data_IF_481886878088
#
_entry.id   IF_481886878088
#
_cell.length_a   1.000
_cell.length_b   1.000
_cell.length_c   1.000
_cell.angle_alpha   90.00
_cell.angle_beta   90.00
_cell.angle_gamma   90.00
#
_symmetry.space_group_name_H-M   'P 1'
#
loop_
_entity.id
_entity.type
_entity.pdbx_description
1 polymer ?
#
# COMPACT_ATOMS: atom_id res chain seq x y z
N UNK A 1 5.09 6.25 27.59
CA UNK A 1 4.11 7.23 28.06
C UNK A 1 4.54 8.78 27.50
N UNK A 2 3.89 9.47 27.05
CA UNK A 2 3.89 11.18 26.96
C UNK A 2 2.73 12.01 26.82
N UNK A 3 3.11 12.85 27.92
CA UNK A 3 1.28 14.04 28.22
C UNK A 3 0.40 13.24 28.34
N UNK A 4 0.68 11.89 29.27
CA UNK A 4 -0.88 11.31 29.44
C UNK A 4 -1.34 10.42 28.85
N UNK A 5 -0.47 10.20 27.47
CA UNK A 5 -1.11 9.10 26.29
C UNK A 5 -0.33 7.77 26.22
N UNK A 6 -0.88 6.88 25.71
CA UNK A 6 0.09 6.00 25.60
C UNK A 6 0.32 6.08 23.73
N UNK A 7 1.61 6.15 23.67
CA UNK A 7 1.95 6.27 21.97
C UNK A 7 2.70 5.23 22.00
N UNK A 8 2.69 4.14 20.80
CA UNK A 8 3.76 3.11 19.90
C UNK A 8 3.89 3.29 19.27
N UNK A 9 4.98 3.56 18.95
CA UNK A 9 5.78 3.29 17.87
C UNK A 9 6.24 1.76 17.76
N UNK A 10 5.56 0.95 16.62
CA UNK A 10 5.43 -0.38 15.82
C UNK A 10 6.10 -0.46 14.56
N UNK A 11 6.73 -1.23 14.83
CA UNK A 11 7.21 -2.04 13.64
C UNK A 11 6.29 -3.14 13.06
N UNK A 12 5.40 -3.25 12.15
CA UNK A 12 4.62 -4.39 11.80
C UNK A 12 5.09 -5.36 11.02
N UNK A 13 5.76 -4.82 10.26
CA UNK A 13 6.51 -6.20 9.20
C UNK A 13 6.64 -4.99 7.94
N UNK A 14 7.40 -5.51 7.21
CA UNK A 14 7.94 -4.86 5.95
C UNK A 14 5.88 -4.41 5.10
N UNK A 15 6.03 -3.06 4.53
CA UNK A 15 5.61 -2.22 3.83
C UNK A 15 5.91 -1.92 2.41
N UNK A 16 5.62 -0.37 2.17
CA UNK A 16 6.31 0.62 1.73
C UNK A 16 7.59 0.66 1.55
N UNK A 17 8.36 0.69 2.76
CA UNK A 17 9.24 -0.04 2.81
C UNK A 17 9.78 -1.05 3.75
N UNK A 18 11.14 -1.77 3.73
CA UNK A 18 11.59 -2.46 4.89
C UNK A 18 11.47 -2.06 6.70
N UNK A 19 11.09 -1.35 6.84
CA UNK A 19 11.62 -0.27 8.31
C UNK A 19 10.46 -0.05 8.35
N UNK A 20 9.11 0.29 7.70
CA UNK A 20 7.84 0.98 8.17
C UNK A 20 7.48 0.55 9.64
N UNK A 21 7.59 2.32 10.03
CA UNK A 21 6.58 2.16 11.66
C UNK A 21 5.43 3.04 11.75
N UNK A 22 4.81 2.62 12.33
CA UNK A 22 3.87 2.94 12.64
C UNK A 22 3.58 3.93 13.98
N UNK A 23 2.76 4.86 14.20
CA UNK A 23 2.27 5.52 15.78
C UNK A 23 0.93 4.77 15.55
N UNK A 24 0.61 4.16 16.63
CA UNK A 24 -0.20 3.58 17.14
C UNK A 24 -0.67 4.18 18.52
N UNK A 25 -1.85 4.93 18.81
CA UNK A 25 -2.32 5.45 19.96
C UNK A 25 -3.61 4.62 20.18
N UNK A 26 -3.31 3.61 21.21
CA UNK A 26 -4.95 3.01 21.58
C UNK A 26 -6.16 3.17 21.55
N UNK A 27 -5.80 4.54 23.05
CA UNK A 27 -7.06 4.99 23.58
C UNK A 27 -7.68 5.81 22.79
N UNK A 28 -6.93 6.34 21.68
CA UNK A 28 -7.41 7.13 20.64
C UNK A 28 -8.14 6.68 19.73
N UNK A 29 -7.77 5.31 19.46
CA UNK A 29 -8.02 4.41 17.75
C UNK A 29 -7.57 4.85 16.88
N UNK A 30 -6.45 5.72 16.96
CA UNK A 30 -5.80 6.76 16.01
C UNK A 30 -4.53 5.46 15.01
N UNK A 31 -4.42 5.35 14.22
CA UNK A 31 -2.77 5.41 13.44
C UNK A 31 -2.51 6.22 12.94
N UNK A 32 -1.22 6.65 13.19
CA UNK A 32 -0.29 7.64 11.99
C UNK A 32 0.04 6.74 11.57
N UNK A 33 -0.02 6.03 10.22
CA UNK A 33 0.57 4.97 9.17
C UNK A 33 1.76 5.23 8.65
N UNK A 34 2.25 6.41 8.42
CA UNK A 34 3.00 6.84 7.12
C UNK A 34 2.73 6.00 6.25
N UNK A 35 3.68 5.23 5.30
CA UNK A 35 3.29 5.27 4.08
C UNK A 35 3.01 3.41 4.22
N UNK A 36 2.69 2.91 5.23
CA UNK A 36 1.87 1.72 5.34
C UNK A 36 0.46 2.21 4.69
N UNK A 37 -0.14 3.22 4.84
CA UNK A 37 -1.06 3.23 4.16
C UNK A 37 -1.46 4.79 3.04
N UNK A 38 -1.67 4.83 2.17
CA UNK A 38 -2.40 5.91 1.23
C UNK A 38 -3.79 6.11 1.20
N UNK A 39 -4.02 7.81 0.68
CA UNK A 39 -5.37 8.25 0.83
C UNK A 39 -5.07 9.51 -0.65
N UNK A 40 -6.01 9.64 -1.14
CA UNK A 40 -6.13 10.38 -2.70
C UNK A 40 -4.57 10.25 -3.42
N UNK A 41 -4.15 9.86 -2.98
CA UNK A 41 -2.13 9.77 -4.20
C UNK A 41 -2.09 7.92 -3.98
N UNK A 42 -1.75 7.80 -5.39
CA UNK A 42 -1.37 6.83 -6.07
C UNK A 42 0.21 7.02 -5.23
N UNK A 43 0.19 5.21 -4.32
CA UNK A 43 1.13 4.99 -4.18
C UNK A 43 2.47 4.52 -4.62
N UNK A 44 3.85 4.86 -4.54
CA UNK A 44 4.84 4.06 -5.51
C UNK A 44 5.29 3.33 -5.14
N UNK A 45 5.81 2.18 -6.09
CA UNK A 45 6.59 0.97 -5.75
C UNK A 45 8.05 1.43 -5.99
N UNK A 46 8.89 0.80 -5.37
CA UNK A 46 10.09 0.77 -5.64
C UNK A 46 10.57 -0.58 -5.44
N UNK A 47 12.01 -0.36 -6.07
CA UNK A 47 12.82 -1.87 -6.18
C UNK A 47 13.38 -2.57 -4.76
N UNK A 48 12.83 -1.87 -3.66
CA UNK A 48 12.56 -2.23 -2.18
C UNK A 48 11.81 -3.21 -1.94
N UNK A 49 10.58 -2.31 -2.33
CA UNK A 49 9.49 -2.36 -2.03
C UNK A 49 8.43 -4.13 -2.49
N UNK A 50 7.99 -4.66 -1.24
CA UNK A 50 8.03 -6.33 -1.25
C UNK A 50 6.68 -6.00 -1.47
N UNK A 51 5.78 -6.46 -2.68
CA UNK A 51 3.83 -5.86 -2.83
C UNK A 51 3.25 -7.24 -1.91
N UNK A 52 4.15 -8.42 -1.93
CA UNK A 52 3.49 -9.10 -0.84
C UNK A 52 3.52 -9.68 0.21
N UNK A 53 4.26 -8.86 1.08
CA UNK A 53 5.27 -8.79 1.72
C UNK A 53 4.08 -8.05 2.41
N UNK A 54 3.71 -6.44 1.72
CA UNK A 54 3.04 -5.53 2.74
C UNK A 54 1.59 -5.73 2.59
N UNK A 55 1.11 -6.58 1.78
CA UNK A 55 -0.02 -7.10 1.55
C UNK A 55 -0.36 -8.40 2.93
N UNK A 56 0.61 -9.12 2.99
CA UNK A 56 0.71 -10.06 4.24
C UNK A 56 0.73 -9.03 5.97
N UNK A 57 1.43 -7.95 5.77
CA UNK A 57 1.40 -7.29 6.95
C UNK A 57 0.34 -6.61 7.12
N UNK A 58 0.00 -5.39 6.06
CA UNK A 58 -1.52 -4.84 6.00
C UNK A 58 -2.55 -6.27 7.04
N UNK A 59 -3.02 -7.42 6.83
CA UNK A 59 -3.64 -8.22 6.67
C UNK A 59 -3.24 -8.90 8.52
N UNK A 60 -2.55 -9.08 8.50
CA UNK A 60 -2.03 -10.13 9.68
C UNK A 60 -1.82 -8.58 11.15
N UNK A 61 -1.25 -7.55 10.68
CA UNK A 61 -0.63 -6.51 12.04
C UNK A 61 -1.69 -5.41 11.51
N UNK A 62 -1.44 -4.73 10.29
CA UNK A 62 -1.72 -3.25 10.33
C UNK A 62 -3.33 -3.16 10.64
N UNK A 63 -4.56 -3.91 9.60
CA UNK A 63 -5.63 -3.56 9.51
C UNK A 63 -6.60 -4.48 10.97
N UNK A 64 -5.61 -5.03 11.98
CA UNK A 64 -6.11 -5.80 12.79
C UNK A 64 -5.92 -4.94 14.08
N UNK A 65 -4.82 -3.57 13.81
CA UNK A 65 -4.89 -2.60 14.94
C UNK A 65 -6.26 -1.83 15.46
N UNK A 66 -7.71 -2.31 14.43
CA UNK A 66 -9.04 -1.53 14.49
C UNK A 66 -9.11 -0.43 14.65
N UNK A 67 -7.90 0.47 14.21
CA UNK A 67 -7.93 1.99 14.00
C UNK A 67 -9.20 2.28 13.43
N UNK A 68 -10.11 3.50 14.13
CA UNK A 68 -11.39 4.20 13.96
C UNK A 68 -10.48 5.73 12.88
N UNK A 69 -9.50 6.14 13.11
CA UNK A 69 -8.81 7.33 12.20
C UNK A 69 -7.55 6.63 11.88
N UNK A 70 -7.39 6.92 10.45
CA UNK A 70 -6.08 6.89 9.99
C UNK A 70 -5.34 8.10 9.12
N UNK A 71 -4.32 7.98 9.58
CA UNK A 71 -3.85 9.40 9.17
C UNK A 71 -2.37 8.84 8.39
N UNK A 72 -2.50 8.45 7.08
CA UNK A 72 -1.88 8.04 6.11
C UNK A 72 -0.57 8.90 5.70
N UNK A 73 0.56 8.37 4.96
CA UNK A 73 2.00 9.31 5.30
C UNK A 73 1.48 10.25 3.90
N UNK A 74 0.29 9.97 2.77
CA UNK A 74 -0.23 11.19 2.08
C UNK A 74 -1.81 11.00 1.56
N UNK A 75 -2.02 12.15 1.36
CA UNK A 75 -3.50 12.42 1.87
C UNK A 75 -4.11 13.28 2.98
N UNK A 76 -5.25 13.42 2.97
CA UNK A 76 -6.03 13.87 4.31
C UNK A 76 -6.08 12.85 5.24
N UNK A 77 -6.38 12.99 6.59
CA UNK A 77 -6.67 12.32 7.46
C UNK A 77 -8.35 11.50 7.35
N UNK A 78 -8.63 10.33 7.48
CA UNK A 78 -9.26 9.31 7.17
C UNK A 78 -10.06 8.19 7.73
N UNK A 79 -10.22 7.07 7.53
CA UNK A 79 -10.39 5.77 7.91
C UNK A 79 -10.09 4.57 7.12
N UNK A 80 -10.09 3.79 8.10
CA UNK A 80 -9.73 1.73 7.43
C UNK A 80 -10.09 1.50 5.65
N UNK A 81 -11.55 1.99 5.95
CA UNK A 81 -12.21 2.09 4.68
C UNK A 81 -11.40 2.38 3.89
N UNK A 82 -11.34 3.36 3.42
CA UNK A 82 -10.02 4.39 2.78
C UNK A 82 -9.28 4.22 2.65
N UNK A 83 -8.15 4.18 3.05
CA UNK A 83 -6.74 3.19 2.77
C UNK A 83 -6.96 1.53 2.68
N UNK A 84 -8.18 1.14 3.03
CA UNK A 84 -8.39 -0.40 2.46
C UNK A 84 -8.62 -0.42 0.97
N UNK A 85 -9.30 0.48 0.54
CA UNK A 85 -9.92 0.87 -0.99
C UNK A 85 -8.59 1.33 -1.39
N UNK A 86 -7.66 2.20 -1.22
CA UNK A 86 -7.21 2.77 -1.83
C UNK A 86 -5.31 2.56 -1.80
N UNK A 87 -5.08 1.85 -1.38
CA UNK A 87 -3.70 0.78 -0.43
C UNK A 87 -3.66 -0.35 -1.07
N UNK A 88 -4.39 -0.98 -0.08
CA UNK A 88 -4.64 -2.60 -0.15
C UNK A 88 -5.30 -2.95 -1.40
N UNK A 89 -6.49 -2.31 -2.09
CA UNK A 89 -7.47 -2.11 -3.19
C UNK A 89 -6.56 -2.17 -4.41
N UNK A 90 -5.68 -1.28 -4.16
CA UNK A 90 -4.62 -0.89 -5.26
C UNK A 90 -3.50 -1.99 -5.48
N UNK A 91 -3.08 -2.41 -4.78
CA UNK A 91 -1.91 -3.29 -4.33
C UNK A 91 -2.42 -4.40 -5.25
N UNK A 92 -3.81 -5.31 -4.57
CA UNK A 92 -4.56 -6.29 -5.03
C UNK A 92 -5.11 -6.37 -6.49
N UNK A 93 -5.26 -4.88 -6.84
CA UNK A 93 -5.85 -5.04 -8.28
C UNK A 93 -4.21 -5.11 -9.53
N UNK A 94 -3.61 -4.76 -9.09
CA UNK A 94 -2.31 -4.70 -9.87
C UNK A 94 -1.58 -5.75 -9.66
N UNK A 95 -1.50 -6.34 -8.71
CA UNK A 95 -0.79 -8.05 -8.71
C UNK A 95 -1.97 -8.96 -9.61
N UNK A 96 -2.81 -8.70 -9.40
CA UNK A 96 -4.35 -9.75 -10.39
C UNK A 96 -3.89 -8.77 -11.49
N UNK A 97 -3.95 -7.78 -11.93
CA UNK A 97 -3.92 -7.68 -13.64
C UNK A 97 -2.35 -7.82 -14.22
N UNK A 98 -1.41 -7.87 -13.22
CA UNK A 98 0.22 -8.35 -13.66
C UNK A 98 0.15 -10.16 -13.68
N UNK A 99 -0.76 -10.77 -12.47
CA UNK A 99 -0.90 -12.16 -12.55
C UNK A 99 -1.90 -12.44 -14.00
N UNK A 100 -2.76 -11.97 -14.79
CA UNK A 100 -3.27 -11.82 -15.66
C UNK A 100 -2.61 -11.98 -16.80
N UNK A 101 -1.16 -10.82 -16.92
CA UNK A 101 -0.95 -10.58 -18.01
C UNK A 101 0.12 -11.72 -18.08
N UNK A 102 0.42 -12.31 -17.25
CA UNK A 102 2.25 -13.13 -17.16
C UNK A 102 1.29 -14.37 -17.50
N UNK A 103 0.32 -14.75 -16.94
CA UNK A 103 -0.21 -16.16 -17.51
C UNK A 103 -0.93 -16.07 -18.87
N UNK A 104 -1.19 -15.10 -19.42
CA UNK A 104 -1.11 -15.22 -21.25
C UNK A 104 0.05 -15.51 -21.70
N UNK A 105 0.99 -15.18 -20.89
CA UNK A 105 2.28 -14.98 -21.66
C UNK A 105 2.99 -14.14 -21.83
N UNK A 106 2.61 -12.98 -21.41
CA UNK A 106 2.94 -11.81 -21.23
C UNK A 106 4.43 -10.95 -21.18
N UNK A 107 5.00 -10.27 -21.66
CA UNK A 107 6.60 -9.72 -21.47
C UNK A 107 6.28 -8.53 -20.10
N UNK A 108 7.48 -7.78 -19.91
CA UNK A 108 7.86 -6.63 -19.44
C UNK A 108 6.92 -5.43 -20.11
N UNK A 109 6.96 -5.61 -21.52
CA UNK A 109 7.25 -4.37 -22.29
C UNK A 109 5.32 -4.46 -22.30
N UNK A 110 4.62 -5.28 -22.58
CA UNK A 110 2.98 -5.32 -22.28
C UNK A 110 2.97 -4.91 -20.45
N UNK A 111 3.75 -5.25 -19.52
CA UNK A 111 2.93 -5.29 -18.54
C UNK A 111 3.24 -3.48 -18.19
N UNK A 112 3.44 -3.04 -18.72
CA UNK A 112 3.52 -1.47 -18.43
C UNK A 112 2.52 -0.63 -18.80
N UNK A 113 1.78 -1.50 -19.60
CA UNK A 113 0.32 -1.02 -20.14
C UNK A 113 -0.84 -1.78 -19.47
N UNK A 114 -1.44 -2.39 -18.54
CA UNK A 114 -1.78 -3.33 -17.86
C UNK A 114 -3.14 -2.38 -17.35
N UNK A 115 -4.27 -2.77 -17.28
CA UNK A 115 -5.47 -1.78 -17.45
C UNK A 115 -5.25 -1.32 -15.59
N UNK A 116 -4.86 0.29 -15.48
CA UNK A 116 -5.18 0.93 -14.28
C UNK A 116 -6.02 1.64 -14.07
N UNK A 117 -7.43 1.79 -15.16
CA UNK A 117 -8.18 3.07 -15.15
C UNK A 117 -8.78 3.37 -13.80
N UNK A 118 -9.42 1.95 -12.81
CA UNK A 118 -10.08 2.43 -11.81
C UNK A 118 -9.42 3.11 -10.83
N UNK A 119 -8.39 3.45 -11.11
CA UNK A 119 -6.79 4.57 -10.25
C UNK A 119 -6.95 5.13 -10.74
N UNK A 120 -7.46 5.79 -11.68
CA UNK A 120 -7.05 7.03 -12.91
C UNK A 120 -7.18 8.82 -12.02
N UNK A 121 -7.83 8.83 -11.01
CA UNK A 121 -8.48 9.78 -10.14
C UNK A 121 -7.53 9.65 -9.03
N UNK A 122 -6.30 9.15 -8.58
CA UNK A 122 -5.67 9.28 -7.97
C UNK A 122 -4.37 10.23 -8.17
N UNK A 123 -4.08 10.96 -7.56
CA UNK A 123 -2.87 11.99 -7.31
C UNK A 123 -1.67 10.93 -8.00
N UNK A 124 -0.96 12.12 -8.86
CA UNK A 124 0.44 11.07 -9.79
C UNK A 124 -0.06 9.78 -10.34
N UNK A 125 -1.32 9.82 -10.72
CA UNK A 125 -1.86 8.78 -11.39
C UNK A 125 -0.55 8.06 -12.12
N UNK A 126 -0.76 9.76 -13.26
CA UNK A 126 0.10 9.60 -14.90
C UNK A 126 1.65 9.36 -14.80
N UNK A 127 2.29 9.65 -13.31
CA UNK A 127 3.60 9.51 -13.09
C UNK A 127 4.25 8.12 -12.63
N UNK A 128 2.91 7.33 -11.76
CA UNK A 128 3.22 6.09 -11.19
C UNK A 128 2.65 5.04 -11.86
N UNK A 129 1.30 5.13 -12.30
CA UNK A 129 0.54 3.83 -12.62
C UNK A 129 1.74 2.78 -13.82
N UNK A 130 2.64 3.38 -14.95
CA UNK A 130 3.29 2.91 -15.55
C UNK A 130 4.52 2.30 -14.37
N UNK A 131 5.07 2.60 -14.25
CA UNK A 131 6.36 2.33 -13.13
C UNK A 131 5.55 1.29 -12.10
N UNK A 132 5.21 1.49 -11.71
CA UNK A 132 4.23 0.42 -10.40
C UNK A 132 4.49 -0.87 -11.65
N UNK A 133 3.60 -0.80 -12.15
CA UNK A 133 2.94 -1.79 -13.15
C UNK A 133 4.26 -2.66 -13.60
N UNK A 134 5.74 -1.97 -13.69
CA UNK A 134 6.76 -2.80 -14.01
C UNK A 134 7.39 -3.73 -13.11
N UNK A 135 7.09 -2.81 -11.82
CA UNK A 135 8.14 -3.40 -10.48
C UNK A 135 7.13 -4.45 -10.25
N UNK A 136 6.14 -4.43 -9.72
CA UNK A 136 5.14 -5.59 -10.11
C UNK A 136 5.37 -6.77 -10.76
N UNK A 137 5.53 -6.79 -12.01
CA UNK A 137 5.99 -7.45 -12.93
C UNK A 137 7.41 -8.20 -12.61
N UNK A 138 8.36 -7.45 -12.32
CA UNK A 138 9.63 -7.91 -12.38
C UNK A 138 9.67 -8.66 -10.67
N UNK A 139 8.39 -8.13 -10.09
CA UNK A 139 8.85 -9.09 -8.29
C UNK A 139 7.66 -10.55 -8.95
N UNK A 140 6.94 -10.57 -9.50
CA UNK A 140 6.00 -11.73 -9.97
C UNK A 140 6.82 -12.34 -10.86
N UNK A 141 6.94 -12.21 -11.96
CA UNK A 141 8.28 -13.36 -12.97
C UNK A 141 9.02 -14.44 -12.17
N UNK A 142 9.24 -14.00 -10.99
CA UNK A 142 10.04 -15.21 -10.23
C UNK A 142 9.25 -15.78 -9.17
N UNK A 143 8.29 -15.05 -8.77
CA UNK A 143 7.42 -16.04 -7.61
C UNK A 143 6.72 -17.00 -8.33
#
# INVERSE_FOLDING_TARGET
EMGGMKIEARYLGPAHSPGDIVVWLPEQSLVISGDMAFHERMLPIFEHTMTADWLETWDTEFEVLGATYVIPGHGHPTNMDQVRRYTKGYLEYLRGKIGEHIDEGGDLAGAYYVDQSPFAHLDTFEELATKNAGRVFEQMEWE
#
